data_IF_614179626802
#
_entry.id   IF_614179626802
#
_cell.length_a   1.000
_cell.length_b   1.000
_cell.length_c   1.000
_cell.angle_alpha   90.00
_cell.angle_beta   90.00
_cell.angle_gamma   90.00
#
_symmetry.space_group_name_H-M   'P 1'
#
loop_
_entity.id
_entity.type
_entity.pdbx_description
1 polymer ?
#
# COMPACT_ATOMS: atom_id res chain seq x y z
N UNK A 1 7.64 10.84 -18.84
CA UNK A 1 6.26 11.45 -19.04
C UNK A 1 5.59 12.61 -18.60
N UNK A 2 4.94 13.69 -19.05
CA UNK A 2 4.84 14.67 -18.00
C UNK A 2 3.28 14.34 -17.36
N UNK A 3 2.83 15.54 -16.32
CA UNK A 3 1.98 15.10 -15.74
C UNK A 3 0.79 15.89 -16.72
N UNK A 4 -0.47 15.29 -16.87
CA UNK A 4 -1.49 15.93 -17.69
C UNK A 4 -3.02 15.99 -16.52
N UNK A 5 -2.65 17.80 -16.10
CA UNK A 5 -3.77 17.96 -14.92
C UNK A 5 -5.04 17.28 -15.80
N UNK A 6 -5.54 18.45 -16.44
CA UNK A 6 -6.72 18.38 -17.41
C UNK A 6 -6.80 16.65 -17.41
N UNK A 7 -5.95 15.75 -17.49
CA UNK A 7 -6.75 14.08 -18.03
C UNK A 7 -7.18 13.64 -16.94
N UNK A 8 -5.80 14.19 -15.22
CA UNK A 8 -6.41 13.64 -14.33
C UNK A 8 -7.56 13.82 -13.50
N UNK A 9 -7.68 15.32 -14.22
CA UNK A 9 -9.11 15.45 -13.48
C UNK A 9 -10.45 15.21 -14.20
N UNK A 10 -10.26 15.21 -15.47
CA UNK A 10 -11.31 13.96 -16.30
C UNK A 10 -11.53 12.17 -15.67
N UNK A 11 -10.71 12.07 -15.41
CA UNK A 11 -10.22 10.72 -14.79
C UNK A 11 -10.78 10.88 -13.41
N UNK A 12 -10.50 11.30 -12.35
CA UNK A 12 -10.79 11.21 -11.04
C UNK A 12 -11.79 11.91 -10.92
N UNK A 13 -12.31 12.82 -11.63
CA UNK A 13 -13.28 13.65 -10.96
C UNK A 13 -13.65 14.59 -9.83
N UNK A 14 -12.89 15.02 -9.44
CA UNK A 14 -12.82 15.09 -7.96
C UNK A 14 -13.89 15.89 -7.20
N UNK A 15 -14.28 16.91 -8.50
CA UNK A 15 -15.34 17.80 -8.20
C UNK A 15 -16.66 17.31 -7.91
N UNK A 16 -17.11 16.17 -8.82
CA UNK A 16 -18.25 15.33 -8.64
C UNK A 16 -17.94 14.35 -7.48
N UNK A 17 -17.55 14.17 -7.08
CA UNK A 17 -17.45 13.16 -5.62
C UNK A 17 -17.58 13.97 -4.32
N UNK A 18 -18.52 13.82 -3.67
CA UNK A 18 -19.46 14.05 -2.48
C UNK A 18 -19.87 13.09 -1.66
N UNK A 19 -19.96 13.68 -0.37
CA UNK A 19 -20.30 12.32 0.63
C UNK A 19 -19.34 11.89 1.40
N UNK A 20 -19.76 10.77 2.16
CA UNK A 20 -18.52 9.98 2.78
C UNK A 20 -18.16 9.04 2.58
N UNK A 21 -17.29 8.16 2.70
CA UNK A 21 -16.64 6.93 2.33
C UNK A 21 -16.93 6.09 3.60
N UNK A 22 -17.42 4.91 3.53
CA UNK A 22 -17.75 4.17 4.35
C UNK A 22 -16.75 3.01 4.09
N UNK A 23 -16.59 2.25 4.82
CA UNK A 23 -15.71 0.95 4.64
C UNK A 23 -17.03 -0.07 4.06
N UNK A 24 -16.63 -0.99 3.67
CA UNK A 24 -17.71 -1.63 2.94
C UNK A 24 -17.17 -2.67 3.80
N UNK A 25 -18.55 -3.98 4.32
CA UNK A 25 -18.85 -4.84 4.93
C UNK A 25 -17.63 -5.81 4.60
N UNK A 26 -17.62 -6.82 5.00
CA UNK A 26 -16.52 -7.90 5.31
C UNK A 26 -16.57 -8.80 3.75
N UNK A 27 -18.22 -8.85 3.46
CA UNK A 27 -18.47 -10.16 2.64
C UNK A 27 -17.57 -9.26 1.13
N UNK A 28 -17.91 -8.26 1.03
CA UNK A 28 -17.67 -7.36 -0.27
C UNK A 28 -16.22 -7.00 -0.70
N UNK A 29 -15.17 -7.30 0.51
CA UNK A 29 -13.98 -7.18 0.13
C UNK A 29 -12.89 -8.18 -0.11
N UNK A 30 -12.24 -7.89 -1.16
CA UNK A 30 -11.39 -8.72 -1.54
C UNK A 30 -9.90 -9.53 -0.62
N UNK A 31 -10.36 -10.76 0.23
CA UNK A 31 -9.42 -11.07 1.11
C UNK A 31 -8.44 -12.17 0.59
N UNK A 32 -7.37 -12.39 1.43
CA UNK A 32 -6.49 -13.03 0.73
C UNK A 32 -6.78 -14.64 0.91
N UNK A 33 -7.97 -15.37 2.14
CA UNK A 33 -8.27 -16.42 2.10
C UNK A 33 -9.36 -17.24 0.92
N UNK A 34 -9.63 -15.66 0.57
CA UNK A 34 -10.49 -15.67 -0.75
C UNK A 34 -9.96 -15.64 -2.39
N UNK A 35 -8.95 -15.34 -2.44
CA UNK A 35 -7.74 -15.33 -3.22
C UNK A 35 -7.34 -16.43 -3.92
N UNK A 36 -7.18 -16.93 -5.47
CA UNK A 36 -6.38 -18.46 -5.70
C UNK A 36 -5.35 -17.94 -5.55
N UNK A 37 -4.39 -19.15 -5.04
CA UNK A 37 -2.90 -19.01 -4.77
C UNK A 37 -2.03 -18.78 -6.20
N UNK A 38 -2.44 -19.22 -7.19
CA UNK A 38 -1.66 -18.82 -8.40
C UNK A 38 -2.94 -17.52 -8.89
N UNK A 39 -2.30 -16.56 -9.35
CA UNK A 39 -3.13 -15.43 -9.72
C UNK A 39 -2.15 -14.62 -10.66
N UNK A 40 -3.20 -13.45 -10.95
CA UNK A 40 -2.17 -12.16 -11.67
C UNK A 40 -0.71 -11.63 -10.14
N UNK A 41 0.03 -10.57 -10.79
CA UNK A 41 0.85 -9.95 -9.67
C UNK A 41 0.35 -9.61 -8.86
N UNK A 42 0.92 -9.41 -7.70
CA UNK A 42 0.83 -8.67 -6.02
C UNK A 42 1.75 -7.51 -6.73
N UNK A 43 1.01 -6.19 -5.58
CA UNK A 43 2.32 -5.18 -5.45
C UNK A 43 1.97 -5.12 -3.71
N UNK A 44 3.13 -5.16 -3.51
CA UNK A 44 3.44 -5.03 -1.74
C UNK A 44 3.23 -3.45 -1.37
N UNK A 45 2.25 -3.45 -0.19
CA UNK A 45 2.27 -2.47 0.83
C UNK A 45 3.41 -2.73 1.63
N UNK A 46 4.02 -1.65 2.56
CA UNK A 46 4.69 -1.61 3.19
C UNK A 46 4.41 -2.44 4.40
N UNK A 47 3.10 -2.47 5.30
CA UNK A 47 2.26 -3.44 5.40
C UNK A 47 2.79 -4.49 5.68
N UNK A 48 2.88 -5.51 4.63
CA UNK A 48 3.27 -6.91 4.39
C UNK A 48 4.55 -6.97 4.59
N UNK A 49 5.79 -6.16 4.40
CA UNK A 49 7.34 -6.52 4.54
C UNK A 49 7.53 -6.47 6.26
N UNK A 50 6.53 -5.74 7.13
CA UNK A 50 6.49 -5.14 8.49
C UNK A 50 6.19 -6.39 9.27
N UNK A 51 4.99 -7.21 8.48
CA UNK A 51 4.27 -8.02 9.37
C UNK A 51 4.81 -9.33 8.82
N UNK A 52 5.49 -9.68 7.74
CA UNK A 52 6.09 -10.88 7.73
C UNK A 52 7.46 -10.95 8.21
N UNK A 53 8.64 -9.80 8.27
CA UNK A 53 9.95 -9.66 9.14
C UNK A 53 9.45 -10.05 10.80
N UNK A 54 8.09 -9.26 11.26
CA UNK A 54 7.85 -9.82 12.96
C UNK A 54 6.70 -10.89 12.77
N UNK A 55 6.75 -11.82 11.86
CA UNK A 55 7.01 -13.30 11.96
C UNK A 55 4.68 -13.34 11.98
N UNK A 56 4.30 -12.47 12.08
CA UNK A 56 2.60 -11.86 11.70
C UNK A 56 2.16 -12.17 10.16
N UNK A 57 2.58 -12.36 9.51
CA UNK A 57 1.79 -12.72 7.92
C UNK A 57 1.01 -14.18 8.33
N UNK A 58 -0.09 -13.50 7.83
CA UNK A 58 -0.98 -15.17 8.08
C UNK A 58 -0.54 -16.09 6.71
N UNK A 59 -0.96 -17.47 7.21
CA UNK A 59 -0.31 -18.50 6.12
C UNK A 59 -1.04 -18.33 4.62
N UNK A 60 -1.99 -17.63 4.50
CA UNK A 60 -3.10 -17.24 3.54
C UNK A 60 -1.78 -16.03 2.42
N UNK A 61 -1.51 -15.33 3.19
CA UNK A 61 -0.29 -13.85 2.60
C UNK A 61 1.12 -14.89 2.58
N UNK A 62 1.49 -15.74 3.12
CA UNK A 62 2.91 -16.36 3.01
C UNK A 62 2.41 -17.41 1.86
N UNK A 63 1.34 -18.21 1.43
CA UNK A 63 1.12 -18.85 0.22
C UNK A 63 0.97 -17.93 -1.11
N UNK A 64 0.29 -16.81 -0.77
CA UNK A 64 0.01 -15.60 -2.18
C UNK A 64 1.52 -15.19 -2.28
N UNK A 65 2.58 -14.68 -1.40
CA UNK A 65 3.62 -14.42 -1.09
C UNK A 65 4.50 -15.62 -2.59
N UNK A 66 4.67 -16.64 -1.98
CA UNK A 66 5.13 -17.69 -2.31
C UNK A 66 5.03 -18.14 -4.30
N UNK A 67 3.85 -17.91 -4.38
CA UNK A 67 3.25 -18.40 -5.48
C UNK A 67 2.98 -17.62 -6.77
N UNK A 68 2.66 -15.90 -6.05
CA UNK A 68 2.68 -14.96 -7.23
C UNK A 68 3.45 -14.01 -7.53
N UNK A 69 3.71 -13.63 -8.39
CA UNK A 69 4.98 -12.39 -9.08
C UNK A 69 4.51 -11.38 -8.12
N UNK A 70 5.81 -10.54 -7.31
CA UNK A 70 5.97 -9.84 -6.58
C UNK A 70 6.76 -8.65 -6.75
N UNK A 71 6.01 -7.43 -7.15
CA UNK A 71 6.33 -6.07 -7.74
C UNK A 71 6.27 -4.80 -6.15
N UNK A 72 7.23 -4.19 -6.32
CA UNK A 72 7.64 -3.05 -5.06
C UNK A 72 7.86 -2.11 -5.40
N UNK A 73 7.03 -0.96 -4.28
CA UNK A 73 7.04 0.30 -4.80
C UNK A 73 8.48 1.25 -4.60
N UNK A 74 9.10 1.82 -4.72
CA UNK A 74 10.14 2.70 -3.86
C UNK A 74 9.56 3.55 -2.99
N UNK A 75 8.12 3.73 -2.99
CA UNK A 75 7.84 4.06 -1.68
C UNK A 75 8.02 3.26 -0.11
N UNK A 76 7.69 2.14 -0.20
CA UNK A 76 8.10 1.16 0.55
C UNK A 76 9.30 0.86 0.87
N UNK A 77 10.39 1.08 -0.14
CA UNK A 77 11.67 1.19 -0.22
C UNK A 77 11.80 2.43 1.06
N UNK A 78 11.50 3.13 1.01
CA UNK A 78 11.56 4.75 1.32
C UNK A 78 10.88 4.43 2.72
N UNK A 79 9.88 3.44 3.34
CA UNK A 79 9.86 3.91 4.72
C UNK A 79 10.30 2.72 5.28
N UNK A 80 10.81 1.67 4.42
CA UNK A 80 11.40 1.04 4.93
C UNK A 80 12.83 1.11 5.73
N UNK A 81 13.44 1.94 4.82
CA UNK A 81 14.83 2.51 5.27
C UNK A 81 14.96 3.44 6.15
N UNK A 82 13.47 4.36 6.12
CA UNK A 82 13.38 5.37 7.45
C UNK A 82 13.25 4.77 8.70
N UNK A 83 13.86 3.38 8.94
CA UNK A 83 14.28 2.80 10.14
C UNK A 83 15.45 2.72 10.30
N UNK A 84 16.39 2.87 9.10
CA UNK A 84 18.01 3.93 9.04
C UNK A 84 18.12 4.60 10.05
N UNK A 85 17.23 5.44 9.33
CA UNK A 85 17.27 7.21 10.19
C UNK A 85 16.59 6.87 11.43
N UNK A 86 15.73 6.23 12.04
CA UNK A 86 15.28 6.56 12.80
C UNK A 86 15.15 5.98 14.23
N UNK A 87 15.34 4.60 14.00
CA UNK A 87 16.02 3.46 15.65
C UNK A 87 17.21 4.09 16.58
N UNK A 88 16.61 4.13 17.79
CA UNK A 88 18.06 4.36 18.38
C UNK A 88 18.93 3.26 18.22
N UNK A 89 20.01 3.85 17.94
CA UNK A 89 21.72 3.06 18.05
C UNK A 89 21.54 2.28 19.11
N UNK A 90 21.23 2.62 20.53
CA UNK A 90 21.71 2.29 21.60
C UNK A 90 20.53 1.17 22.19
N UNK A 91 19.76 1.22 21.65
CA UNK A 91 18.36 0.15 21.96
C UNK A 91 18.74 -1.36 21.37
N UNK A 92 18.56 -2.09 22.28
CA UNK A 92 19.40 -3.71 22.04
C UNK A 92 19.01 -4.30 20.69
N UNK A 93 17.66 -4.28 20.34
CA UNK A 93 17.06 -4.71 18.95
C UNK A 93 17.33 -3.85 17.86
N UNK A 94 17.92 -2.69 18.00
CA UNK A 94 18.11 -2.14 16.87
C UNK A 94 18.94 -2.90 15.88
N UNK A 95 19.75 -3.21 16.09
CA UNK A 95 21.22 -4.01 15.35
C UNK A 95 20.38 -5.31 14.46
N UNK A 96 19.26 -5.79 15.23
CA UNK A 96 18.61 -6.97 14.75
C UNK A 96 18.12 -6.93 13.74
N UNK A 97 16.75 -5.81 13.59
CA UNK A 97 15.40 -4.79 12.79
C UNK A 97 16.43 -4.76 12.14
N UNK A 98 17.84 -3.95 12.52
CA UNK A 98 18.17 -3.34 10.79
C UNK A 98 18.77 -4.35 9.83
N UNK A 99 18.98 -4.99 10.16
CA UNK A 99 19.88 -6.17 9.87
C UNK A 99 18.65 -7.31 8.80
N UNK A 100 17.55 -7.20 9.71
CA UNK A 100 16.50 -7.76 9.04
C UNK A 100 15.95 -7.09 8.00
N UNK A 101 15.69 -6.07 7.52
CA UNK A 101 15.39 -5.15 7.05
C UNK A 101 16.32 -5.03 5.82
N UNK A 102 17.85 -5.12 6.18
CA UNK A 102 18.88 -5.64 5.02
C UNK A 102 18.55 -6.30 4.35
N UNK A 103 18.38 -7.36 4.70
CA UNK A 103 18.25 -8.46 4.21
C UNK A 103 16.91 -8.85 3.40
N UNK A 104 15.42 -8.72 3.70
CA UNK A 104 14.74 -7.84 2.73
C UNK A 104 14.87 -7.18 1.70
N UNK A 105 15.69 -5.70 1.81
CA UNK A 105 15.90 -4.87 0.24
C UNK A 105 17.10 -5.67 -0.36
N UNK A 106 18.18 -6.62 0.28
CA UNK A 106 18.51 -7.53 -0.65
C UNK A 106 18.54 -7.85 -1.77
N UNK A 107 17.01 -8.86 -0.70
CA UNK A 107 16.47 -9.81 -1.89
C UNK A 107 15.70 -9.23 -2.97
N UNK A 108 15.18 -8.08 -2.93
CA UNK A 108 14.22 -7.06 -3.67
C UNK A 108 15.11 -7.03 -5.03
N UNK A 109 14.54 -7.88 -6.77
CA UNK A 109 15.11 -7.51 -7.68
C UNK A 109 15.20 -6.06 -8.53
N UNK A 110 16.22 -5.29 -8.63
CA UNK A 110 15.65 -3.98 -9.11
C UNK A 110 14.75 -3.52 -10.65
N UNK A 111 14.54 -5.35 -11.25
CA UNK A 111 13.50 -4.71 -12.69
C UNK A 111 11.97 -5.12 -11.87
N UNK A 112 11.85 -5.58 -10.37
CA UNK A 112 10.61 -5.52 -9.56
C UNK A 112 10.46 -4.22 -8.92
N UNK A 113 11.63 -3.51 -8.86
CA UNK A 113 11.21 -2.24 -8.11
C UNK A 113 10.79 -1.09 -9.03
N UNK A 114 9.72 -0.28 -8.74
CA UNK A 114 9.15 0.60 -9.52
C UNK A 114 9.03 1.97 -8.40
N UNK A 115 9.87 2.86 -9.53
CA UNK A 115 9.76 3.97 -9.05
C UNK A 115 8.61 5.30 -9.84
N UNK A 116 7.22 6.21 -8.95
CA UNK A 116 6.63 5.98 -9.18
C UNK A 116 6.91 7.84 -10.04
N UNK A 117 6.56 8.11 -11.11
CA UNK A 117 6.44 8.92 -12.17
C UNK A 117 5.96 10.30 -11.82
N UNK A 118 6.20 11.55 -12.12
CA UNK A 118 5.63 12.80 -11.93
C UNK A 118 4.29 12.57 -12.17
N UNK A 119 3.49 12.22 -13.20
CA UNK A 119 2.27 11.51 -13.55
C UNK A 119 1.41 11.01 -12.59
N UNK A 120 2.06 9.86 -12.05
CA UNK A 120 1.92 9.16 -10.48
C UNK A 120 1.86 10.35 -9.51
N UNK A 121 2.64 10.90 -9.41
CA UNK A 121 2.53 11.80 -7.99
C UNK A 121 1.48 12.63 -8.03
N UNK A 122 1.31 13.41 -9.35
CA UNK A 122 -0.12 14.31 -9.56
C UNK A 122 -1.04 14.04 -9.19
N UNK A 123 -1.53 12.84 -9.62
CA UNK A 123 -2.41 11.57 -9.43
C UNK A 123 -2.83 11.29 -7.75
N UNK A 124 -2.31 10.60 -7.32
CA UNK A 124 -2.16 10.31 -5.94
C UNK A 124 -2.08 11.65 -4.93
N UNK A 125 -1.57 12.85 -5.05
CA UNK A 125 -2.08 14.17 -4.54
C UNK A 125 -2.94 14.56 -4.47
N UNK A 126 -4.08 14.68 -5.64
CA UNK A 126 -5.53 14.61 -5.96
C UNK A 126 -6.18 13.34 -5.26
N UNK A 127 -5.77 12.42 -5.31
CA UNK A 127 -6.25 10.88 -4.86
C UNK A 127 -6.66 11.04 -3.52
N UNK A 128 -5.36 11.74 -2.55
CA UNK A 128 -5.30 11.95 -0.89
C UNK A 128 -6.05 12.69 -0.68
N UNK A 129 -5.94 14.08 -1.51
CA UNK A 129 -7.01 15.10 -0.95
C UNK A 129 -8.26 14.68 -1.24
N UNK A 130 -8.92 13.44 -2.04
CA UNK A 130 -10.32 13.01 -2.13
C UNK A 130 -10.50 11.92 -0.81
N UNK A 131 -9.36 11.34 -0.42
CA UNK A 131 -9.67 10.49 0.53
C UNK A 131 -9.79 11.35 2.29
N UNK A 132 -8.36 11.76 1.96
CA UNK A 132 -9.07 12.98 3.05
C UNK A 132 -10.46 13.96 3.36
N UNK A 133 -10.94 14.33 2.05
CA UNK A 133 -11.77 14.86 1.79
C UNK A 133 -12.82 14.50 2.67
N UNK A 134 -13.04 12.92 2.10
CA UNK A 134 -14.04 12.13 1.86
C UNK A 134 -14.22 11.27 3.21
N UNK A 135 -13.21 10.65 4.00
CA UNK A 135 -12.62 10.37 5.34
C UNK A 135 -12.96 10.48 6.70
N UNK A 136 -13.81 11.79 6.41
CA UNK A 136 -13.85 12.19 7.92
C UNK A 136 -13.26 12.18 9.07
N UNK A 137 -12.07 12.60 8.63
CA UNK A 137 -10.98 12.66 9.21
C UNK A 137 -10.50 13.43 10.40
N UNK A 138 -10.45 13.96 11.10
CA UNK A 138 -9.80 15.31 11.95
C UNK A 138 -9.00 16.13 11.12
N UNK A 139 -8.71 17.30 11.17
CA UNK A 139 -7.68 18.30 10.36
C UNK A 139 -6.38 18.28 11.53
N UNK A 140 -5.14 18.57 10.94
CA UNK A 140 -4.38 18.39 11.92
C UNK A 140 -3.01 17.39 12.02
N UNK A 141 -3.86 16.13 11.63
CA UNK A 141 -3.00 14.87 12.18
C UNK A 141 -1.98 14.18 11.19
N UNK A 142 -1.11 15.02 10.24
CA UNK A 142 -0.78 15.05 9.21
C UNK A 142 -0.97 13.38 8.37
N UNK A 143 -2.01 13.16 8.23
CA UNK A 143 -2.77 12.24 7.10
C UNK A 143 -2.47 12.31 5.84
N UNK A 144 -1.98 13.60 5.68
CA UNK A 144 -1.89 13.70 4.12
C UNK A 144 -0.60 13.12 3.51
N UNK A 145 0.56 12.79 4.33
CA UNK A 145 1.77 12.26 3.61
C UNK A 145 1.46 10.68 3.78
N UNK A 146 1.29 10.76 4.46
CA UNK A 146 0.36 8.71 4.60
C UNK A 146 -0.39 8.44 3.47
N UNK A 147 -1.30 9.44 3.13
CA UNK A 147 -2.30 9.08 2.14
C UNK A 147 -1.86 9.40 0.49
N UNK A 148 -1.01 10.24 0.46
CA UNK A 148 -0.06 10.49 -0.96
C UNK A 148 0.57 9.33 -0.92
N UNK A 149 1.45 8.17 0.18
CA UNK A 149 2.12 7.48 -0.37
C UNK A 149 1.49 5.79 -0.37
N UNK A 150 0.52 5.71 -0.04
CA UNK A 150 -0.75 4.87 0.15
C UNK A 150 -1.25 5.01 -1.44
N UNK A 151 -1.73 6.18 -1.77
CA UNK A 151 -2.35 6.58 -3.27
C UNK A 151 -1.49 6.00 -4.52
N UNK A 152 0.13 6.11 -4.07
CA UNK A 152 1.25 6.14 -5.21
C UNK A 152 1.48 4.42 -5.26
N UNK A 153 1.37 3.70 -4.25
CA UNK A 153 1.40 2.13 -4.00
C UNK A 153 0.09 2.12 -4.98
N UNK A 154 -0.77 2.63 -4.95
CA UNK A 154 -2.08 1.95 -5.43
C UNK A 154 -2.22 2.10 -6.61
N UNK A 155 -1.45 3.48 -6.99
CA UNK A 155 -1.63 3.99 -8.37
C UNK A 155 -0.75 2.84 -9.20
N UNK A 156 0.70 2.59 -9.02
CA UNK A 156 1.23 2.24 -9.26
C UNK A 156 0.99 0.72 -9.82
N UNK A 157 0.21 -0.45 -8.34
CA UNK A 157 -0.37 -1.34 -8.75
C UNK A 157 -1.47 -1.74 -9.77
N UNK A 158 -1.96 -0.91 -10.13
CA UNK A 158 -2.69 -0.24 -11.08
C UNK A 158 -2.38 -0.34 -12.38
N UNK A 159 -1.04 0.80 -12.24
CA UNK A 159 -0.19 0.65 -13.85
C UNK A 159 0.36 -0.48 -14.03
N UNK A 160 0.56 -1.06 -13.27
CA UNK A 160 1.47 -2.37 -13.75
C UNK A 160 0.19 -4.02 -13.79
N UNK A 161 -0.87 -3.61 -13.90
CA UNK A 161 -1.94 -4.45 -13.24
C UNK A 161 -1.86 -5.51 -12.25
N UNK A 162 -1.34 -5.38 -11.43
CA UNK A 162 -1.27 -6.20 -10.57
C UNK A 162 -2.14 -5.32 -9.35
N UNK A 163 -2.28 -6.24 -8.16
CA UNK A 163 -3.36 -6.09 -7.11
C UNK A 163 -2.41 -5.85 -5.40
N UNK A 164 -3.21 -4.67 -5.12
CA UNK A 164 -2.20 -4.27 -4.04
C UNK A 164 -2.27 -5.17 -2.93
N UNK A 165 -1.72 -5.63 -2.05
CA UNK A 165 -1.76 -6.78 -1.04
C UNK A 165 -1.19 -6.10 0.25
N UNK A 166 -2.27 -5.71 1.30
CA UNK A 166 -2.34 -4.74 2.06
C UNK A 166 -3.09 -5.46 3.30
N UNK A 167 -2.57 -4.52 5.01
CA UNK A 167 -3.14 -4.83 6.17
C UNK A 167 -4.37 -3.65 6.35
N UNK A 168 -3.95 -2.48 5.76
CA UNK A 168 -4.43 -1.06 5.84
C UNK A 168 -5.76 -1.23 4.73
N UNK A 169 -6.79 -1.58 5.55
CA UNK A 169 -8.28 -2.28 5.05
C UNK A 169 -8.55 -0.76 4.51
N UNK A 170 -8.93 -0.01 5.47
CA UNK A 170 -9.77 1.24 5.53
C UNK A 170 -9.69 2.03 4.37
N UNK A 171 -8.04 2.50 4.00
CA UNK A 171 -7.57 3.58 3.53
C UNK A 171 -7.41 2.48 1.75
N UNK A 172 -7.24 1.46 1.37
CA UNK A 172 -7.06 0.95 0.13
C UNK A 172 -8.52 0.21 -0.11
N UNK A 173 -9.58 -0.17 0.98
CA UNK A 173 -11.20 0.00 0.31
C UNK A 173 -11.14 1.08 -0.21
N UNK A 174 -11.36 2.45 0.37
CA UNK A 174 -11.36 3.78 0.22
C UNK A 174 -10.68 3.99 -1.41
N UNK A 175 -9.23 4.02 -1.35
CA UNK A 175 -9.00 3.73 -2.81
C UNK A 175 -9.66 3.37 -3.76
N UNK A 176 -10.00 2.10 -3.93
CA UNK A 176 -10.54 0.97 -4.78
C UNK A 176 -11.99 1.49 -4.85
N UNK A 177 -12.53 1.87 -3.91
CA UNK A 177 -14.13 3.21 -4.23
C UNK A 177 -13.92 4.20 -5.48
N UNK A 178 -12.88 4.74 -4.65
CA UNK A 178 -12.82 6.08 -5.51
C UNK A 178 -12.13 5.86 -7.21
N UNK A 179 -11.31 4.12 -7.03
CA UNK A 179 -10.75 4.10 -8.28
C UNK A 179 -10.95 2.42 -8.37
N UNK A 180 -12.32 2.46 -9.25
CA UNK A 180 -12.75 1.03 -9.30
C UNK A 180 -11.68 -0.22 -10.09
N UNK A 181 -11.38 0.57 -11.42
CA UNK A 181 -10.20 0.13 -11.82
C UNK A 181 -8.73 -0.91 -11.14
N UNK A 182 -8.17 -0.04 -9.97
CA UNK A 182 -7.54 -0.74 -8.95
C UNK A 182 -7.60 -1.93 -8.81
N UNK A 183 -6.86 -2.80 -8.10
CA UNK A 183 -7.27 -3.95 -7.48
C UNK A 183 -6.46 -4.20 -6.22
N UNK A 184 -6.77 -4.65 -4.86
CA UNK A 184 -6.32 -4.89 -3.31
C UNK A 184 -6.95 -6.16 -3.25
N UNK A 185 -5.73 -6.48 -2.55
CA UNK A 185 -5.93 -7.81 -1.54
C UNK A 185 -5.92 -7.50 -0.44
N UNK A 186 -6.89 -8.10 0.66
CA UNK A 186 -6.57 -7.51 2.01
C UNK A 186 -6.54 -8.47 3.07
N UNK A 187 -6.16 -8.48 4.22
CA UNK A 187 -5.37 -9.80 5.19
C UNK A 187 -5.62 -8.53 6.74
N UNK A 188 -5.85 -9.84 7.36
CA UNK A 188 -5.49 -9.06 8.86
C UNK A 188 -4.50 -9.76 9.98
N UNK A 189 -3.77 -9.40 10.16
CA UNK A 189 -2.88 -10.55 11.04
C UNK A 189 -3.77 -11.24 12.24
N UNK A 190 -3.08 -12.32 12.51
CA UNK A 190 -3.64 -13.28 13.75
C UNK A 190 -3.35 -11.93 15.26
N UNK A 191 -4.58 -11.94 16.00
CA UNK A 191 -4.20 -11.51 17.09
C UNK A 191 -3.26 -12.28 18.00
N UNK A 192 -2.49 -11.33 18.99
CA UNK A 192 -1.72 -12.13 19.71
C UNK A 192 -2.30 -12.63 20.86
N UNK A 193 -2.21 -13.99 20.93
CA UNK A 193 -2.32 -14.61 22.60
C UNK A 193 -1.69 -14.01 22.78
N UNK A 194 -2.20 -13.04 24.05
CA UNK A 194 -1.45 -12.76 24.90
C UNK A 194 -1.19 -14.11 26.42
#
# INVERSE_FOLDING_TARGET
>A
MGFDLPEALRSLKPQKRQGTLARRVDEDLPWADDEPTVGGPLFLDTTVYLDVLQGRSPAEVDRLLTYRLCHHSAVCLSELTYAFGRLDPNHAATKTSLAAIRATLADISEHRLHAPDAALWGQAGMLAGLLFRLSSLPKGEGYARKFVNDALVFLQARQLGASVLTRNIRDFDFLSQLVPTGRVVLYRTPELST
#
